data_IF_233551991931
#
_entry.id   IF_233551991931
#
_cell.length_a   1.000
_cell.length_b   1.000
_cell.length_c   1.000
_cell.angle_alpha   90.00
_cell.angle_beta   90.00
_cell.angle_gamma   90.00
#
_symmetry.space_group_name_H-M   'P 1'
#
loop_
_entity.id
_entity.type
_entity.pdbx_description
1 polymer ?
#
# COMPACT_ATOMS: atom_id res chain seq x y z
N UNK A 1 15.33 -1.85 24.98
CA UNK A 1 16.56 -2.00 23.96
C UNK A 1 15.91 -1.84 22.56
N UNK A 2 16.42 -0.97 21.54
CA UNK A 2 15.53 -0.76 20.67
C UNK A 2 15.88 -1.77 19.25
N UNK A 3 14.44 -2.01 19.43
CA UNK A 3 14.00 -3.48 17.84
C UNK A 3 14.37 -2.11 16.42
N UNK A 4 14.71 -3.11 15.63
CA UNK A 4 14.14 -2.43 14.01
C UNK A 4 13.04 -3.21 13.71
N UNK A 5 11.99 -2.04 13.31
CA UNK A 5 10.80 -2.39 12.72
C UNK A 5 11.08 -3.48 10.93
N UNK A 6 10.55 -3.97 10.89
CA UNK A 6 10.71 -5.09 9.44
C UNK A 6 9.47 -5.89 9.51
N UNK A 7 8.65 -5.91 8.42
CA UNK A 7 7.68 -7.28 8.20
C UNK A 7 7.42 -6.36 6.81
N UNK A 8 8.05 -7.38 5.87
CA UNK A 8 7.09 -7.77 4.36
C UNK A 8 6.95 -8.80 4.20
N UNK A 9 5.99 -9.30 4.09
CA UNK A 9 5.72 -11.15 4.16
C UNK A 9 4.73 -11.25 2.88
N UNK A 10 5.10 -12.21 1.97
CA UNK A 10 4.16 -12.37 0.78
C UNK A 10 4.09 -11.47 -0.26
N UNK A 11 5.04 -10.43 -0.47
CA UNK A 11 4.81 -10.14 -2.01
C UNK A 11 5.94 -10.72 -2.67
N UNK A 12 6.85 -10.75 -1.75
CA UNK A 12 8.28 -11.10 -2.48
C UNK A 12 8.60 -12.75 -2.65
N UNK A 13 7.67 -13.49 -2.56
CA UNK A 13 8.05 -15.02 -2.64
C UNK A 13 8.27 -15.42 -3.58
N UNK A 14 7.15 -14.76 -4.79
CA UNK A 14 6.98 -14.98 -6.01
C UNK A 14 7.30 -13.82 -7.15
N UNK A 15 7.79 -12.94 -6.85
CA UNK A 15 8.24 -11.99 -7.59
C UNK A 15 9.39 -12.26 -8.68
N UNK A 16 10.42 -12.73 -7.71
CA UNK A 16 11.83 -13.68 -7.85
C UNK A 16 11.57 -15.06 -8.81
N UNK A 17 10.79 -16.03 -8.86
CA UNK A 17 10.30 -16.86 -9.85
C UNK A 17 9.95 -16.64 -10.37
N UNK A 18 8.98 -15.60 -11.04
CA UNK A 18 8.32 -15.45 -12.22
C UNK A 18 9.57 -14.76 -13.30
N UNK A 19 10.80 -14.63 -13.25
CA UNK A 19 11.37 -14.07 -14.47
C UNK A 19 12.47 -15.35 -14.81
N UNK A 20 11.92 -16.70 -13.78
CA UNK A 20 12.82 -17.69 -14.19
C UNK A 20 12.01 -19.10 -15.07
N UNK A 21 10.55 -18.58 -15.09
CA UNK A 21 9.00 -19.96 -15.56
C UNK A 21 8.51 -18.88 -16.66
N UNK A 22 9.02 -19.06 -17.64
CA UNK A 22 8.05 -18.87 -18.97
C UNK A 22 6.97 -19.80 -19.58
N UNK A 23 5.49 -19.53 -18.47
CA UNK A 23 4.66 -20.70 -19.16
C UNK A 23 3.05 -20.29 -18.02
N UNK A 24 2.21 -20.48 -19.58
CA UNK A 24 0.68 -20.35 -19.18
C UNK A 24 -0.02 -20.30 -17.83
N UNK A 25 -0.80 -19.00 -18.00
CA UNK A 25 -2.09 -18.66 -16.96
C UNK A 25 -2.54 -20.29 -16.40
N UNK A 26 -2.05 -20.08 -14.65
CA UNK A 26 -2.65 -21.14 -13.83
C UNK A 26 -3.14 -20.29 -12.53
N UNK A 27 -4.48 -20.18 -12.27
CA UNK A 27 -4.74 -19.93 -10.69
C UNK A 27 -4.30 -20.11 -9.39
N UNK A 28 -3.20 -19.18 -9.29
CA UNK A 28 -2.26 -19.15 -8.27
C UNK A 28 -2.60 -18.51 -6.88
N UNK A 29 -2.76 -18.99 -5.78
CA UNK A 29 -3.36 -17.90 -4.79
C UNK A 29 -1.89 -17.27 -4.07
N UNK A 30 -1.66 -16.18 -4.33
CA UNK A 30 -1.31 -15.33 -3.25
C UNK A 30 -1.94 -15.18 -2.11
N UNK A 31 -1.39 -15.91 -1.14
CA UNK A 31 -1.89 -15.61 0.63
C UNK A 31 -0.60 -14.48 1.16
N UNK A 32 -0.97 -13.20 1.38
CA UNK A 32 0.13 -12.41 2.14
C UNK A 32 -0.34 -12.42 3.33
N UNK A 33 0.28 -13.13 4.62
CA UNK A 33 0.68 -12.74 5.75
C UNK A 33 1.46 -11.87 6.37
N UNK A 34 1.65 -11.37 7.51
CA UNK A 34 2.54 -10.34 8.37
C UNK A 34 2.00 -11.09 9.80
N UNK A 35 3.72 -10.69 10.35
CA UNK A 35 3.84 -11.50 11.64
C UNK A 35 4.57 -9.91 12.02
N UNK A 36 4.17 -9.65 13.67
CA UNK A 36 4.57 -8.38 14.63
C UNK A 36 5.47 -9.24 15.73
N UNK A 37 6.38 -8.80 16.73
CA UNK A 37 6.89 -8.84 17.49
C UNK A 37 6.41 -8.73 19.07
N UNK A 38 5.48 -9.14 18.91
CA UNK A 38 4.90 -9.58 20.38
C UNK A 38 3.63 -10.55 20.40
N UNK A 39 4.02 -11.90 21.48
CA UNK A 39 3.26 -12.37 21.42
C UNK A 39 1.45 -12.27 22.08
N UNK A 40 1.11 -11.88 20.33
CA UNK A 40 -0.04 -11.53 20.51
C UNK A 40 -0.58 -12.05 18.72
N UNK A 41 -1.05 -12.70 17.88
CA UNK A 41 -1.27 -12.76 16.73
C UNK A 41 -2.05 -11.93 16.54
N UNK A 42 -1.50 -10.47 15.93
CA UNK A 42 -2.25 -9.44 15.60
C UNK A 42 -2.17 -10.03 14.23
N UNK A 43 -3.56 -10.15 13.42
CA UNK A 43 -3.52 -10.09 11.90
C UNK A 43 -3.40 -9.38 11.21
N UNK A 44 -2.19 -9.00 10.87
CA UNK A 44 -1.64 -8.41 9.84
C UNK A 44 -1.62 -8.58 8.30
N UNK A 45 -2.08 -9.84 7.66
CA UNK A 45 -2.69 -10.74 6.97
C UNK A 45 -3.94 -9.77 6.91
N UNK A 46 -4.74 -8.77 7.62
CA UNK A 46 -6.34 -8.02 7.22
C UNK A 46 -5.58 -6.89 6.07
N UNK A 47 -4.53 -6.23 6.35
CA UNK A 47 -4.46 -5.57 6.04
C UNK A 47 -4.85 -4.82 4.59
N UNK A 48 -4.48 -5.76 3.59
CA UNK A 48 -4.46 -5.43 2.38
C UNK A 48 -5.72 -5.26 1.89
N UNK A 49 -6.72 -5.83 2.45
CA UNK A 49 -8.50 -5.48 2.33
C UNK A 49 -8.69 -4.12 2.52
N UNK A 50 -8.25 -3.80 4.03
CA UNK A 50 -8.14 -2.52 4.08
C UNK A 50 -8.00 -1.44 2.96
N UNK A 51 -6.69 -1.92 2.72
CA UNK A 51 -5.87 -1.12 2.18
C UNK A 51 -6.92 -0.51 0.43
N UNK A 52 -7.40 -1.58 -0.14
CA UNK A 52 -8.69 -1.64 -0.84
C UNK A 52 -9.35 -0.33 -0.85
N UNK A 53 -10.30 -1.10 0.17
CA UNK A 53 -11.52 0.11 0.74
C UNK A 53 -10.99 1.37 1.74
N UNK A 54 -9.38 1.77 1.48
CA UNK A 54 -9.12 3.35 1.89
C UNK A 54 -8.83 3.84 0.68
N UNK A 55 -8.31 3.06 0.02
CA UNK A 55 -8.42 3.55 -1.46
C UNK A 55 -8.74 4.02 -2.64
N UNK A 56 -10.39 3.16 -2.29
CA UNK A 56 -11.56 3.61 -2.65
C UNK A 56 -12.83 4.93 -1.88
N UNK A 57 -12.18 4.95 -0.78
CA UNK A 57 -12.75 6.00 -0.28
C UNK A 57 -12.76 6.91 -0.32
N UNK A 58 -10.46 7.31 -0.37
CA UNK A 58 -10.09 8.16 -1.01
C UNK A 58 -10.70 8.37 -2.74
N UNK A 59 -11.16 7.83 -3.25
CA UNK A 59 -11.00 7.94 -4.56
C UNK A 59 -10.13 7.82 -5.30
N UNK A 60 -8.82 7.20 -4.98
CA UNK A 60 -7.46 7.31 -5.82
C UNK A 60 -8.26 6.11 -6.66
N UNK A 61 -8.39 4.89 -6.20
CA UNK A 61 -8.54 3.94 -7.17
C UNK A 61 -7.53 3.40 -7.75
N UNK A 62 -6.46 3.14 -6.94
CA UNK A 62 -4.85 2.65 -7.36
C UNK A 62 -4.35 1.40 -7.22
N UNK A 63 -5.28 0.72 -5.63
CA UNK A 63 -4.76 -0.58 -5.32
C UNK A 63 -5.92 -1.89 -5.77
N UNK A 64 -4.98 -2.63 -6.27
CA UNK A 64 -6.04 -3.79 -7.06
C UNK A 64 -6.60 -4.46 -5.98
N UNK A 65 -7.89 -4.89 -6.10
CA UNK A 65 -8.89 -5.33 -5.73
C UNK A 65 -8.20 -6.22 -4.44
N UNK A 66 -8.83 -6.73 -3.59
CA UNK A 66 -8.09 -7.12 -2.38
C UNK A 66 -9.40 -7.61 -0.83
N UNK A 67 -9.56 -8.91 -0.90
CA UNK A 67 -10.49 -9.49 0.18
C UNK A 67 -9.58 -10.50 0.66
N UNK A 68 -10.16 -10.91 2.71
CA UNK A 68 -9.70 -11.60 3.08
C UNK A 68 -10.66 -13.08 2.71
N UNK A 69 -9.47 -13.98 3.21
CA UNK A 69 -9.79 -15.37 3.06
C UNK A 69 -9.26 -15.97 4.37
N UNK A 70 -10.26 -17.05 4.73
CA UNK A 70 -9.68 -18.16 5.40
C UNK A 70 -9.45 -19.51 4.52
N UNK A 71 -8.16 -19.77 4.46
CA UNK A 71 -7.89 -21.09 3.66
C UNK A 71 -7.30 -22.25 4.39
N UNK A 72 -7.80 -23.50 3.75
CA UNK A 72 -7.65 -24.67 4.56
C UNK A 72 -5.99 -24.97 4.02
N UNK A 73 -4.99 -24.82 5.01
CA UNK A 73 -3.54 -24.92 4.68
C UNK A 73 -2.68 -26.07 3.78
N UNK A 74 -3.93 -27.73 4.30
CA UNK A 74 -3.67 -28.86 3.93
C UNK A 74 -4.39 -28.78 2.54
N UNK A 75 -5.93 -28.62 2.29
CA UNK A 75 -6.13 -28.81 0.89
C UNK A 75 -6.04 -27.75 0.20
N UNK A 76 -5.75 -26.91 0.54
CA UNK A 76 -5.61 -25.32 -0.85
C UNK A 76 -4.22 -25.03 -0.97
N UNK A 77 -3.63 -25.53 0.15
CA UNK A 77 -1.56 -24.62 -0.10
C UNK A 77 -1.14 -25.78 -0.49
N UNK A 78 -0.84 -26.99 0.35
CA UNK A 78 0.24 -27.89 0.21
C UNK A 78 -0.25 -29.21 -0.51
N UNK A 79 -1.71 -29.80 -0.65
CA UNK A 79 -2.11 -30.43 -1.66
C UNK A 79 -2.03 -30.53 -2.94
N UNK A 80 -2.22 -28.91 -3.04
CA UNK A 80 -2.44 -28.83 -5.00
C UNK A 80 -0.70 -27.65 -5.25
N UNK A 81 -0.29 -27.15 -4.56
CA UNK A 81 1.25 -27.00 -4.88
C UNK A 81 1.98 -27.89 -5.87
N UNK A 82 2.95 -27.47 -6.93
CA UNK A 82 3.38 -28.18 -7.95
C UNK A 82 4.95 -28.05 -6.94
N UNK A 83 5.04 -26.64 -7.05
CA UNK A 83 6.51 -26.32 -6.14
C UNK A 83 7.07 -26.72 -4.89
N UNK A 84 8.05 -27.84 -5.00
CA UNK A 84 8.43 -28.75 -4.23
C UNK A 84 9.32 -28.08 -3.14
N UNK A 85 9.86 -27.08 -3.67
CA UNK A 85 10.30 -25.64 -2.72
C UNK A 85 9.43 -25.48 -1.28
N UNK A 86 8.39 -25.43 -1.71
CA UNK A 86 7.61 -24.38 -0.51
C UNK A 86 6.55 -25.96 -0.22
N UNK A 87 6.64 -27.16 -1.06
CA UNK A 87 6.15 -28.52 0.38
C UNK A 87 6.77 -28.63 1.22
N UNK A 88 7.72 -28.67 0.69
CA UNK A 88 8.95 -29.12 1.59
C UNK A 88 9.10 -28.87 3.24
N UNK A 89 8.64 -27.16 3.54
CA UNK A 89 8.68 -26.01 4.27
C UNK A 89 7.50 -26.51 4.91
N UNK A 90 6.77 -27.54 5.05
CA UNK A 90 5.68 -28.02 5.62
C UNK A 90 5.97 -28.80 6.67
N UNK A 91 5.62 -28.50 7.65
CA UNK A 91 5.60 -29.46 9.59
C UNK A 91 4.55 -29.41 9.66
N UNK A 92 4.54 -30.24 11.01
CA UNK A 92 3.60 -30.46 12.46
C UNK A 92 3.81 -29.86 13.54
N UNK A 93 3.82 -28.97 13.63
CA UNK A 93 4.42 -28.10 15.12
C UNK A 93 4.05 -29.09 16.75
N UNK A 94 5.09 -28.98 17.43
CA UNK A 94 4.75 -29.72 19.23
C UNK A 94 2.96 -29.54 19.80
N UNK A 95 2.51 -28.47 18.94
CA UNK A 95 1.05 -28.60 19.56
C UNK A 95 0.23 -29.16 18.45
N UNK A 96 0.35 -29.97 18.09
CA UNK A 96 -0.18 -30.71 16.52
C UNK A 96 -1.23 -29.52 15.48
N UNK A 97 -0.28 -28.54 15.15
CA UNK A 97 -0.62 -27.73 14.10
C UNK A 97 -0.23 -27.82 13.03
N UNK A 98 -0.56 -27.43 11.43
CA UNK A 98 0.17 -27.61 10.49
C UNK A 98 -0.06 -26.00 10.24
N UNK A 99 2.15 -26.02 10.07
CA UNK A 99 2.62 -24.99 10.05
C UNK A 99 3.50 -25.21 8.44
N UNK A 100 3.82 -23.82 7.94
CA UNK A 100 4.58 -24.36 6.88
C UNK A 100 5.34 -22.23 6.93
N UNK A 101 6.72 -22.43 6.47
CA UNK A 101 7.54 -20.87 6.31
C UNK A 101 8.29 -20.76 5.25
N UNK A 102 7.72 -21.23 4.23
CA UNK A 102 8.17 -21.18 2.86
C UNK A 102 9.56 -20.57 2.20
N UNK A 103 10.15 -20.01 1.35
CA UNK A 103 11.36 -19.77 1.04
C UNK A 103 11.37 -18.12 0.28
N UNK A 104 12.17 -17.33 1.32
CA UNK A 104 12.64 -16.17 1.38
C UNK A 104 13.46 -15.67 2.02
N UNK A 105 14.12 -14.46 1.62
CA UNK A 105 15.04 -13.84 2.68
C UNK A 105 14.88 -13.24 4.12
N UNK A 106 13.57 -13.01 4.46
CA UNK A 106 13.07 -12.53 5.42
C UNK A 106 12.06 -13.46 6.23
N UNK A 107 12.09 -14.11 7.76
CA UNK A 107 11.30 -14.37 8.68
C UNK A 107 10.65 -15.77 7.59
N UNK A 108 11.31 -16.11 6.74
CA UNK A 108 10.83 -17.82 6.20
C UNK A 108 12.34 -18.91 6.73
N UNK A 109 11.75 -18.85 7.86
CA UNK A 109 12.69 -19.80 9.19
C UNK A 109 11.26 -20.88 9.67
N UNK A 110 11.72 -21.97 10.46
CA UNK A 110 11.29 -22.50 11.53
C UNK A 110 10.49 -21.61 12.75
N UNK A 111 11.66 -20.95 13.00
CA UNK A 111 11.32 -20.08 14.01
C UNK A 111 10.13 -18.99 13.41
N UNK A 112 10.12 -18.36 12.60
CA UNK A 112 9.02 -17.75 12.23
C UNK A 112 7.87 -18.57 11.01
N UNK A 113 7.53 -19.97 11.35
CA UNK A 113 6.38 -20.33 10.60
C UNK A 113 4.99 -19.81 11.09
N UNK A 114 4.59 -20.18 9.64
CA UNK A 114 2.72 -19.45 9.50
C UNK A 114 2.19 -20.69 10.34
N UNK A 115 1.40 -20.79 11.33
CA UNK A 115 0.74 -22.27 12.06
C UNK A 115 -1.00 -21.92 11.92
N UNK A 116 -1.88 -22.57 11.26
CA UNK A 116 -2.52 -22.51 11.55
C UNK A 116 -3.36 -22.98 12.62
N UNK A 117 -4.86 -23.05 12.51
CA UNK A 117 -5.56 -23.59 14.01
C UNK A 117 -6.80 -24.72 13.80
N UNK A 118 -6.50 -25.94 13.54
CA UNK A 118 -5.20 -26.35 13.65
C UNK A 118 -4.46 -26.49 11.83
N UNK A 119 -5.39 -26.20 10.86
CA UNK A 119 -5.39 -26.27 9.57
C UNK A 119 -5.73 -24.96 8.87
N UNK A 120 -6.40 -24.38 9.64
CA UNK A 120 -6.83 -23.45 8.67
C UNK A 120 -5.84 -21.97 9.09
N UNK A 121 -5.78 -20.96 8.33
CA UNK A 121 -5.18 -19.87 8.25
C UNK A 121 -6.21 -18.61 7.36
N UNK A 122 -5.69 -17.40 8.22
CA UNK A 122 -6.16 -15.87 7.60
C UNK A 122 -5.58 -15.48 6.16
N UNK A 123 -5.94 -15.32 5.02
CA UNK A 123 -4.55 -14.56 4.70
C UNK A 123 -5.63 -13.59 3.56
N UNK A 124 -4.76 -12.51 3.40
CA UNK A 124 -5.16 -11.36 2.11
C UNK A 124 -5.51 -11.94 0.84
N UNK A 125 -5.91 -11.79 -0.21
CA UNK A 125 -6.13 -12.48 -1.71
C UNK A 125 -6.30 -11.25 -2.36
N UNK A 126 -5.06 -10.52 -3.26
CA UNK A 126 -4.77 -9.58 -3.56
C UNK A 126 -5.39 -10.38 -5.50
N UNK A 127 -6.31 -9.53 -5.96
CA UNK A 127 -6.23 -9.95 -7.77
C UNK A 127 -4.92 -9.04 -8.38
N UNK A 128 -4.51 -10.35 -9.09
CA UNK A 128 -3.37 -10.07 -10.07
C UNK A 128 -3.43 -9.05 -10.63
N UNK A 129 -2.29 -8.26 -10.95
CA UNK A 129 -2.27 -6.92 -12.10
C UNK A 129 -2.04 -7.97 -13.35
N UNK A 130 -2.58 -7.58 -14.77
CA UNK A 130 -2.65 -8.11 -16.01
C UNK A 130 -1.04 -8.77 -16.04
N UNK A 131 -0.74 -9.93 -16.95
CA UNK A 131 0.41 -10.37 -17.18
C UNK A 131 1.52 -9.08 -17.88
N UNK A 132 2.98 -9.07 -17.19
CA UNK A 132 4.35 -8.44 -17.85
C UNK A 132 4.19 -8.46 -19.62
N UNK A 133 3.87 -9.69 -19.84
CA UNK A 133 3.91 -9.48 -21.42
C UNK A 133 2.79 -8.83 -22.08
N UNK A 134 1.77 -8.49 -21.61
CA UNK A 134 0.39 -8.07 -21.96
C UNK A 134 0.40 -6.75 -21.70
N UNK A 135 0.74 -6.05 -20.44
CA UNK A 135 1.04 -4.72 -19.98
C UNK A 135 2.26 -4.67 -18.67
N UNK A 136 3.46 -4.01 -19.54
CA UNK A 136 4.85 -3.87 -19.29
C UNK A 136 4.28 -2.92 -18.17
N UNK A 137 4.72 -3.24 -16.89
CA UNK A 137 4.97 -1.93 -15.94
C UNK A 137 6.25 -1.58 -15.48
N UNK A 138 6.26 -0.23 -15.54
CA UNK A 138 7.85 0.25 -15.41
C UNK A 138 7.91 0.78 -13.46
N UNK A 139 8.57 0.40 -13.03
CA UNK A 139 9.41 0.56 -11.51
C UNK A 139 9.84 1.82 -11.54
N UNK A 140 9.89 2.68 -10.95
CA UNK A 140 10.29 3.49 -10.81
C UNK A 140 10.49 3.93 -8.79
N UNK A 141 11.82 4.33 -8.95
CA UNK A 141 13.14 5.14 -7.28
C UNK A 141 11.60 6.41 -6.93
N UNK A 142 11.22 5.89 -5.80
CA UNK A 142 10.47 6.92 -4.92
C UNK A 142 11.70 8.22 -4.58
N UNK A 143 11.44 9.44 -5.00
CA UNK A 143 12.66 10.34 -4.71
C UNK A 143 12.91 10.57 -2.56
N UNK A 144 11.49 10.52 -2.16
CA UNK A 144 11.53 10.28 -0.75
C UNK A 144 11.68 8.96 -0.02
N UNK A 145 12.39 8.19 -0.95
CA UNK A 145 12.93 7.27 -0.52
C UNK A 145 13.66 6.94 0.49
N UNK A 146 13.50 6.19 1.84
CA UNK A 146 14.38 5.95 2.99
C UNK A 146 15.34 5.18 2.81
N UNK A 147 17.11 5.85 3.73
CA UNK A 147 18.25 5.30 3.54
C UNK A 147 17.91 3.56 3.53
N UNK A 148 17.51 3.10 4.35
CA UNK A 148 17.34 1.66 4.77
C UNK A 148 18.58 1.26 5.43
N UNK A 149 19.18 2.70 6.05
CA UNK A 149 20.15 2.05 7.07
C UNK A 149 20.51 3.25 8.57
N UNK A 150 20.26 2.48 9.35
CA UNK A 150 20.56 2.81 11.04
C UNK A 150 21.15 4.28 11.19
N UNK A 151 22.22 4.80 11.10
CA UNK A 151 22.60 5.85 10.89
C UNK A 151 23.06 6.48 9.85
N UNK A 152 22.71 6.31 8.63
CA UNK A 152 22.26 7.63 7.52
C UNK A 152 21.46 7.63 7.04
N UNK A 153 21.02 9.32 7.16
CA UNK A 153 19.72 10.31 6.69
C UNK A 153 19.70 10.04 5.19
N UNK A 154 18.48 10.02 4.98
CA UNK A 154 18.52 10.12 3.61
C UNK A 154 18.80 11.88 3.02
N UNK A 155 18.74 12.45 1.67
CA UNK A 155 18.75 13.72 1.84
C UNK A 155 17.38 14.63 1.96
N UNK A 156 16.67 14.00 1.41
CA UNK A 156 14.95 15.04 2.03
C UNK A 156 14.90 14.89 3.83
N UNK A 157 15.55 14.17 3.90
CA UNK A 157 15.92 14.49 5.79
C UNK A 157 16.70 15.47 6.69
N UNK A 158 17.39 15.77 5.60
CA UNK A 158 18.75 16.54 5.90
C UNK A 158 18.56 18.46 5.17
N UNK A 159 17.97 18.29 3.90
CA UNK A 159 17.97 19.32 3.30
C UNK A 159 15.94 19.68 3.10
N UNK A 160 15.71 21.46 3.53
CA UNK A 160 14.67 21.22 3.90
C UNK A 160 13.79 21.92 2.45
N UNK A 161 14.65 22.35 1.51
CA UNK A 161 14.77 22.32 0.11
C UNK A 161 14.39 21.69 -1.03
N UNK A 162 14.35 20.23 -0.76
CA UNK A 162 14.70 19.10 -1.06
C UNK A 162 13.92 18.79 -2.66
N UNK A 163 12.66 19.54 -2.39
CA UNK A 163 11.50 19.62 -3.23
C UNK A 163 11.69 20.12 -4.66
N UNK A 164 12.51 21.49 -4.20
CA UNK A 164 12.83 22.44 -5.33
C UNK A 164 14.19 21.64 -6.14
N UNK A 165 14.58 20.97 -6.19
CA UNK A 165 14.74 19.96 -7.05
C UNK A 165 14.87 18.75 -7.51
N UNK A 166 13.75 18.44 -6.64
CA UNK A 166 12.81 17.13 -7.39
C UNK A 166 12.26 17.77 -7.77
N UNK A 167 11.13 18.92 -8.57
CA UNK A 167 10.43 19.99 -9.31
C UNK A 167 11.18 19.88 -10.31
N UNK A 168 12.44 19.50 -10.63
CA UNK A 168 13.26 20.09 -12.10
C UNK A 168 13.98 18.74 -12.57
N UNK A 169 13.62 17.91 -11.48
CA UNK A 169 13.75 16.45 -12.07
C UNK A 169 12.89 15.75 -12.80
N UNK A 170 13.01 15.17 -14.34
CA UNK A 170 11.94 14.48 -14.99
C UNK A 170 11.70 13.41 -13.96
N UNK A 171 10.32 12.88 -14.20
CA UNK A 171 10.04 13.19 -14.94
C UNK A 171 8.57 14.10 -14.00
N UNK A 172 9.72 14.22 -12.63
CA UNK A 172 8.04 15.24 -11.49
C UNK A 172 8.24 16.71 -11.64
N UNK A 173 8.98 17.40 -13.13
CA UNK A 173 9.14 18.55 -13.90
C UNK A 173 8.13 18.78 -14.92
N UNK A 174 7.37 17.76 -15.13
CA UNK A 174 6.03 17.87 -15.53
C UNK A 174 5.21 17.15 -15.32
N UNK A 175 3.82 17.47 -16.33
CA UNK A 175 3.04 16.14 -15.83
C UNK A 175 2.05 16.05 -14.15
N UNK A 176 1.64 15.53 -14.28
CA UNK A 176 0.55 14.95 -13.32
C UNK A 176 1.86 14.22 -11.53
N UNK A 177 2.61 14.33 -12.42
CA UNK A 177 3.76 12.67 -11.65
C UNK A 177 3.89 13.40 -10.23
N UNK A 178 3.89 14.53 -10.04
CA UNK A 178 4.40 14.70 -8.68
C UNK A 178 3.06 15.18 -7.42
N UNK A 179 1.85 15.46 -8.10
CA UNK A 179 0.73 15.51 -7.56
C UNK A 179 0.34 13.90 -7.37
N UNK A 180 0.77 12.98 -8.24
CA UNK A 180 0.59 11.57 -8.14
C UNK A 180 1.40 11.08 -6.69
N UNK A 181 2.57 11.10 -6.38
CA UNK A 181 3.35 11.37 -5.54
C UNK A 181 2.81 11.74 -4.46
N UNK A 182 2.69 13.10 -4.51
CA UNK A 182 1.56 13.63 -3.34
C UNK A 182 0.18 12.66 -2.79
N UNK A 183 -0.56 12.04 -3.87
CA UNK A 183 -1.47 11.16 -3.40
C UNK A 183 -1.39 10.02 -2.65
N UNK A 184 -0.27 9.62 -3.34
CA UNK A 184 0.53 8.44 -2.46
C UNK A 184 0.61 8.77 -1.21
N UNK A 185 1.64 9.68 -0.69
CA UNK A 185 1.94 10.04 0.51
C UNK A 185 0.92 10.29 1.18
N UNK A 186 -0.22 11.17 1.01
CA UNK A 186 -1.09 11.15 1.93
C UNK A 186 -1.86 9.88 2.73
N UNK A 187 -2.10 8.67 1.17
CA UNK A 187 -2.34 7.69 1.46
C UNK A 187 -1.67 7.10 2.55
N UNK A 188 -0.27 6.72 2.37
CA UNK A 188 0.94 6.29 3.36
C UNK A 188 1.01 6.80 4.41
N UNK A 189 0.50 7.87 4.65
CA UNK A 189 0.95 8.70 5.95
C UNK A 189 -0.65 7.97 7.16
N UNK A 190 -1.83 8.17 6.39
CA UNK A 190 -3.27 7.46 6.83
C UNK A 190 -3.43 6.33 7.63
N UNK A 191 -2.18 5.56 6.66
CA UNK A 191 -1.79 4.30 7.17
C UNK A 191 -0.68 4.16 8.13
N UNK A 192 -0.20 4.69 7.98
CA UNK A 192 1.48 4.97 8.76
C UNK A 192 2.38 3.84 8.03
N UNK A 193 2.13 3.62 6.94
CA UNK A 193 2.99 2.93 5.75
C UNK A 193 4.79 3.81 5.49
N UNK A 194 6.10 2.91 5.97
CA UNK A 194 6.94 4.11 5.96
C UNK A 194 7.81 3.44 4.71
N UNK A 195 7.29 2.44 4.10
CA UNK A 195 8.55 1.76 3.30
C UNK A 195 7.98 1.89 1.44
N UNK A 196 7.45 3.10 1.39
CA UNK A 196 7.29 3.46 -0.11
C UNK A 196 8.76 3.95 -0.65
N UNK A 197 9.72 3.05 -0.93
CA UNK A 197 10.70 2.97 -1.84
C UNK A 197 10.86 2.97 -3.17
N UNK A 198 9.49 2.49 -4.03
CA UNK A 198 9.24 1.90 -5.16
C UNK A 198 8.06 2.48 -5.65
N UNK A 199 7.54 2.92 -6.63
CA UNK A 199 6.36 3.02 -7.36
C UNK A 199 6.09 2.16 -8.01
N UNK A 200 4.85 1.65 -8.82
CA UNK A 200 5.48 1.18 -10.33
C UNK A 200 4.11 2.29 -11.00
N UNK A 201 3.94 2.05 -12.70
CA UNK A 201 2.97 2.84 -13.38
C UNK A 201 3.21 1.79 -14.61
N UNK A 202 2.00 1.94 -15.28
CA UNK A 202 1.94 1.04 -16.61
C UNK A 202 2.69 1.93 -17.50
N UNK A 203 4.01 1.06 -18.31
CA UNK A 203 4.60 1.83 -19.59
C UNK A 203 4.11 2.41 -20.99
N UNK A 204 2.89 1.70 -21.21
CA UNK A 204 2.07 1.98 -22.41
C UNK A 204 1.52 3.62 -21.97
N UNK A 205 1.21 3.86 -21.07
CA UNK A 205 0.69 5.44 -20.94
C UNK A 205 1.79 6.50 -20.63
N UNK A 206 3.01 6.09 -20.79
CA UNK A 206 3.83 7.13 -20.56
C UNK A 206 4.34 7.71 -19.23
N UNK A 207 4.25 8.90 -19.48
CA UNK A 207 4.45 9.73 -17.86
C UNK A 207 3.33 10.27 -17.33
N UNK A 208 2.28 10.74 -18.39
CA UNK A 208 1.09 10.75 -17.73
C UNK A 208 0.02 9.75 -17.70
N UNK A 209 0.35 9.06 -16.32
CA UNK A 209 -0.39 7.94 -16.01
C UNK A 209 -0.42 7.82 -14.37
N UNK A 210 -0.92 7.29 -13.94
CA UNK A 210 -1.13 7.17 -12.36
C UNK A 210 0.00 6.17 -11.73
N UNK A 211 0.44 5.98 -10.66
CA UNK A 211 0.96 5.43 -9.30
C UNK A 211 0.18 4.30 -9.17
N UNK A 212 0.51 3.39 -9.38
CA UNK A 212 -0.20 2.13 -8.78
C UNK A 212 0.35 1.65 -6.96
N UNK A 213 -0.58 1.89 -6.30
CA UNK A 213 -0.01 1.63 -5.02
C UNK A 213 0.08 0.30 -4.36
N UNK A 214 0.91 -0.84 -4.70
CA UNK A 214 1.35 -1.73 -4.61
C UNK A 214 1.71 -1.93 -2.91
N UNK A 215 2.14 -3.41 -2.43
CA UNK A 215 3.30 -3.27 -1.64
C UNK A 215 2.98 -2.89 0.07
N UNK A 216 1.70 -2.50 0.43
CA UNK A 216 1.06 -2.03 1.54
C UNK A 216 1.50 -2.74 2.86
N UNK A 217 1.69 -4.02 2.67
CA UNK A 217 1.38 -4.77 4.06
C UNK A 217 2.03 -4.55 5.25
N UNK A 218 2.97 -3.13 5.05
CA UNK A 218 3.52 -2.56 5.87
C UNK A 218 2.96 -1.55 6.40
N UNK A 219 1.26 -1.07 6.33
CA UNK A 219 0.50 -0.24 6.61
C UNK A 219 -0.22 -0.67 8.33
N UNK A 220 -0.77 0.03 9.08
CA UNK A 220 -1.57 0.09 10.47
C UNK A 220 -0.89 -1.13 11.02
N UNK A 221 0.87 -0.55 11.02
CA UNK A 221 1.47 -1.39 12.27
C UNK A 221 1.49 -0.71 13.69
N UNK A 222 0.94 0.55 13.63
CA UNK A 222 1.13 1.71 15.08
C UNK A 222 -0.03 2.12 15.27
N UNK A 223 -1.13 1.80 15.76
CA UNK A 223 -2.47 3.25 15.95
C UNK A 223 -1.75 4.38 16.79
N UNK A 224 -1.04 4.66 18.11
CA UNK A 224 -0.79 5.16 19.18
C UNK A 224 0.06 6.03 19.04
N UNK A 225 1.17 6.00 17.07
CA UNK A 225 2.13 6.50 16.55
C UNK A 225 1.71 7.18 15.06
N UNK A 226 1.74 8.87 15.00
CA UNK A 226 1.91 8.73 13.76
C UNK A 226 3.09 9.48 13.18
N UNK A 227 3.55 8.70 12.37
CA UNK A 227 4.89 8.66 11.61
C UNK A 227 4.88 10.29 10.30
N UNK A 228 5.43 10.99 11.27
CA UNK A 228 5.20 12.71 10.18
C UNK A 228 6.37 12.42 9.31
N UNK A 229 6.98 12.01 8.94
CA UNK A 229 8.53 11.72 8.27
C UNK A 229 7.49 11.66 6.89
N UNK A 230 6.73 10.40 7.20
CA UNK A 230 5.75 10.29 5.63
C UNK A 230 4.97 11.54 4.90
N UNK A 231 4.88 12.61 5.61
CA UNK A 231 4.20 13.75 5.08
C UNK A 231 5.25 14.54 4.61
N UNK A 232 6.41 14.57 4.70
CA UNK A 232 7.60 15.24 4.22
C UNK A 232 7.69 15.08 2.63
N UNK A 233 7.08 15.01 1.60
CA UNK A 233 6.28 15.32 0.16
C UNK A 233 5.70 16.28 0.35
N UNK A 234 4.52 15.89 0.88
CA UNK A 234 3.64 17.44 0.83
C UNK A 234 3.94 18.42 1.43
N UNK A 235 4.76 18.36 2.99
CA UNK A 235 5.10 19.64 3.28
C UNK A 235 6.35 19.97 2.87
N UNK A 236 6.95 19.47 2.14
CA UNK A 236 8.39 20.38 1.17
C UNK A 236 7.90 20.62 -0.33
N UNK A 237 7.20 20.06 -0.82
CA UNK A 237 6.85 20.19 -1.99
C UNK A 237 5.03 21.51 -1.88
N UNK A 238 3.92 21.37 -0.96
CA UNK A 238 3.19 22.03 -0.28
C UNK A 238 2.58 22.16 -1.76
N UNK A 239 2.02 20.93 -2.50
CA UNK A 239 1.11 20.86 -3.86
C UNK A 239 0.07 19.54 -3.43
N UNK A 240 -0.79 19.75 -4.06
CA UNK A 240 -2.00 18.64 -3.71
C UNK A 240 -2.83 19.19 -4.48
N UNK A 241 -4.04 17.58 -5.58
CA UNK A 241 -5.19 17.90 -6.09
C UNK A 241 -6.31 18.13 -5.20
N UNK A 242 -7.06 19.74 -6.35
CA UNK A 242 -7.86 19.59 -5.95
C UNK A 242 -9.37 18.58 -5.63
N UNK A 243 -8.86 17.83 -6.56
CA UNK A 243 -10.30 16.79 -6.34
C UNK A 243 -9.86 15.91 -5.08
N UNK A 244 -8.07 15.38 -4.38
CA UNK A 244 -7.76 15.07 -3.10
C UNK A 244 -8.21 16.54 -2.10
N UNK A 245 -7.93 17.33 -2.14
CA UNK A 245 -8.32 18.62 -0.77
C UNK A 245 -9.71 18.06 -0.81
N UNK A 246 -10.65 18.35 -1.51
CA UNK A 246 -11.82 18.79 -1.16
C UNK A 246 -12.18 17.19 -0.72
N UNK A 247 -11.94 16.19 -1.23
CA UNK A 247 -12.13 14.85 -0.67
C UNK A 247 -12.01 14.63 0.71
N UNK A 248 -10.63 14.87 0.91
CA UNK A 248 -10.10 14.97 2.55
C UNK A 248 -10.81 15.78 3.63
N UNK A 249 -10.75 16.90 3.03
CA UNK A 249 -11.89 17.92 4.01
C UNK A 249 -13.11 17.59 4.00
N UNK A 250 -14.20 16.57 2.98
CA UNK A 250 -15.33 16.24 3.22
C UNK A 250 -15.37 15.18 4.09
N UNK A 251 -14.34 14.01 3.94
CA UNK A 251 -14.13 12.94 5.58
C UNK A 251 -13.61 13.13 6.74
N UNK A 252 -13.17 14.71 6.66
CA UNK A 252 -13.25 15.11 8.10
C UNK A 252 -14.34 15.87 8.52
N UNK A 253 -15.47 16.04 7.86
CA UNK A 253 -16.57 16.39 8.63
C UNK A 253 -17.34 14.96 9.70
N UNK A 254 -17.71 15.22 10.31
CA UNK A 254 -18.49 14.12 11.17
C UNK A 254 -19.58 13.19 10.39
N UNK A 255 -20.41 13.94 9.21
CA UNK A 255 -21.02 13.62 8.71
C UNK A 255 -20.66 12.54 8.08
N UNK A 256 -19.05 12.60 7.35
CA UNK A 256 -19.02 11.67 6.22
C UNK A 256 -17.16 11.45 6.97
N UNK A 257 -17.10 10.84 8.10
CA UNK A 257 -15.95 10.74 9.19
C UNK A 257 -15.34 9.44 8.43
N UNK A 258 -13.98 9.30 8.19
CA UNK A 258 -13.17 8.73 7.64
C UNK A 258 -13.45 7.20 8.60
N UNK A 259 -13.09 7.58 9.42
CA UNK A 259 -13.16 6.05 10.39
C UNK A 259 -14.25 5.06 10.41
N UNK A 260 -15.57 6.08 10.16
CA UNK A 260 -17.30 5.50 10.40
C UNK A 260 -17.03 4.57 8.80
N UNK A 261 -16.69 5.91 7.53
CA UNK A 261 -16.74 5.15 6.41
C UNK A 261 -15.77 3.69 6.33
N UNK A 262 -14.94 3.91 7.00
CA UNK A 262 -13.71 2.67 6.78
C UNK A 262 -14.70 0.97 7.57
N UNK A 263 -14.98 1.40 8.54
CA UNK A 263 -15.55 0.39 9.34
C UNK A 263 -16.82 -0.26 9.08
N UNK A 264 -18.11 0.94 7.98
CA UNK A 264 -18.85 0.37 7.53
C UNK A 264 -18.61 -0.62 6.02
N UNK A 265 -17.87 -0.13 5.22
CA UNK A 265 -17.00 -0.59 4.58
C UNK A 265 -16.22 -2.25 4.34
N UNK A 266 -15.66 -2.26 5.60
CA UNK A 266 -14.85 -3.51 5.99
C UNK A 266 -15.74 -4.77 6.46
N UNK A 267 -17.15 -4.27 6.71
CA UNK A 267 -17.98 -5.01 7.00
C UNK A 267 -18.13 -6.45 6.05
N UNK A 268 -18.39 -6.26 4.87
CA UNK A 268 -18.25 -7.33 4.22
C UNK A 268 -17.44 -7.91 3.51
N UNK A 269 -16.10 -7.90 4.09
CA UNK A 269 -15.20 -9.32 4.11
C UNK A 269 -15.33 -9.86 4.79
N UNK A 270 -14.47 -11.39 4.47
CA UNK A 270 -15.14 -12.73 5.07
C UNK A 270 -14.15 -12.13 6.80
N UNK A 271 -13.32 -11.52 6.77
CA UNK A 271 -12.31 -11.21 7.52
C UNK A 271 -12.78 -10.00 8.77
N UNK A 272 -14.37 -9.88 8.73
CA UNK A 272 -14.21 -8.93 9.85
C UNK A 272 -14.39 -8.93 11.06
N UNK A 273 -13.51 -8.31 12.03
CA UNK A 273 -12.96 -7.18 11.79
C UNK A 273 -11.83 -6.98 11.29
N UNK A 274 -11.70 -6.10 10.25
CA UNK A 274 -10.30 -5.68 9.33
C UNK A 274 -9.22 -5.12 10.21
N UNK A 275 -10.06 -4.01 11.01
CA UNK A 275 -9.05 -3.06 11.58
C UNK A 275 -9.59 -2.97 12.75
N UNK A 276 -9.17 -2.65 14.02
CA UNK A 276 -9.25 -2.37 15.55
C UNK A 276 -9.65 -1.44 15.35
N UNK A 277 -10.68 -1.01 16.47
CA UNK A 277 -11.00 0.46 16.59
C UNK A 277 -10.07 1.81 16.80
N UNK A 278 -8.94 1.25 17.53
CA UNK A 278 -7.93 2.05 17.64
C UNK A 278 -7.12 2.70 16.33
N UNK A 279 -7.03 2.20 15.49
CA UNK A 279 -6.57 1.93 14.35
C UNK A 279 -7.65 3.18 13.53
N UNK A 280 -8.66 2.89 13.26
CA UNK A 280 -10.15 3.93 12.94
C UNK A 280 -9.66 4.99 13.47
N UNK A 281 -9.92 4.92 14.85
CA UNK A 281 -9.54 6.40 15.29
C UNK A 281 -8.00 7.17 14.96
N UNK A 282 -6.96 6.75 15.01
CA UNK A 282 -6.07 7.40 14.33
C UNK A 282 -5.97 7.61 12.92
N UNK A 283 -6.89 6.50 12.22
CA UNK A 283 -6.85 7.22 10.85
C UNK A 283 -7.59 9.17 10.93
N UNK A 284 -9.16 9.42 11.74
CA UNK A 284 -9.33 10.06 11.56
C UNK A 284 -8.20 11.71 12.00
N UNK A 285 -7.34 10.61 13.39
CA UNK A 285 -6.52 11.88 13.97
C UNK A 285 -5.49 11.99 12.86
N UNK A 286 -5.04 11.37 11.65
CA UNK A 286 -4.06 11.00 10.73
C UNK A 286 -4.40 12.20 9.49
N UNK A 287 -5.84 11.95 9.25
CA UNK A 287 -6.54 12.89 8.14
C UNK A 287 -6.63 14.34 8.63
N UNK A 288 -6.78 14.90 10.48
CA UNK A 288 -6.52 16.53 10.41
C UNK A 288 -4.91 16.87 10.50
N UNK A 289 -4.31 16.25 10.37
CA UNK A 289 -2.98 16.30 10.18
C UNK A 289 -2.09 16.71 8.65
N UNK A 290 -2.67 15.80 7.85
CA UNK A 290 -2.82 15.84 6.71
C UNK A 290 -3.54 17.38 5.48
N UNK A 291 -4.18 17.92 6.53
CA UNK A 291 -4.91 19.17 6.06
C UNK A 291 -3.97 20.44 6.50
N UNK A 292 -2.74 20.43 5.66
CA UNK A 292 -1.22 20.81 6.19
C UNK A 292 -1.63 22.62 6.36
N UNK A 293 -0.81 23.42 7.46
CA UNK A 293 -0.95 24.31 7.24
C UNK A 293 -0.09 25.28 5.77
N UNK A 294 -0.02 24.17 4.74
CA UNK A 294 1.03 24.64 3.90
C UNK A 294 -0.42 25.76 2.87
N UNK A 295 -1.41 25.92 3.18
CA UNK A 295 -2.26 26.45 2.63
C UNK A 295 -2.12 28.38 2.81
N UNK A 296 -1.50 28.00 4.37
CA UNK A 296 -1.92 29.35 5.35
C UNK A 296 -0.42 29.79 4.85
N UNK A 297 0.57 29.40 4.55
CA UNK A 297 1.85 30.00 3.75
C UNK A 297 1.84 30.21 2.56
N UNK A 298 1.73 29.62 1.90
CA UNK A 298 1.94 29.20 0.61
C UNK A 298 0.43 29.96 -0.45
N UNK A 299 -0.37 29.83 0.43
CA UNK A 299 -1.73 30.35 -0.15
C UNK A 299 -2.58 29.15 -1.27
N UNK A 300 -3.30 29.53 -1.25
CA UNK A 300 -4.49 28.62 -1.69
C UNK A 300 -4.51 28.35 -2.73
N UNK A 301 -4.07 28.92 -4.23
CA UNK A 301 -3.94 29.39 -5.32
C UNK A 301 -2.44 27.94 -5.85
N UNK A 302 -1.57 28.75 -4.86
CA UNK A 302 -0.13 27.69 -5.19
C UNK A 302 -0.26 26.24 -4.60
N UNK A 303 -1.01 26.11 -3.87
CA UNK A 303 -1.26 24.84 -3.43
C UNK A 303 -1.81 23.47 -4.05
N UNK A 304 -3.24 24.41 -4.32
CA UNK A 304 -4.13 23.36 -4.88
C UNK A 304 -4.17 23.38 -6.05
N UNK A 305 -3.77 22.32 -6.95
CA UNK A 305 -3.64 22.23 -8.46
C UNK A 305 -5.34 21.92 -8.93
N UNK A 306 -6.09 22.53 -9.55
CA UNK A 306 -6.83 22.08 -10.48
C UNK A 306 -7.53 21.18 -11.24
N UNK A 307 -7.61 20.11 -10.67
CA UNK A 307 -7.41 18.62 -11.51
C UNK A 307 -8.84 18.34 -12.24
N UNK A 308 -9.64 19.37 -11.67
CA UNK A 308 -12.15 19.24 -11.89
C UNK A 308 -12.40 19.68 -13.17
N UNK A 309 -11.38 20.72 -13.73
CA UNK A 309 -11.48 21.44 -14.75
C UNK A 309 -10.85 20.98 -16.21
N UNK A 310 -11.65 20.01 -16.67
CA UNK A 310 -11.14 19.36 -17.51
C UNK A 310 -10.43 20.07 -19.31
N UNK A 311 -9.65 19.54 -19.46
CA UNK A 311 -8.71 20.76 -20.75
C UNK A 311 -9.49 20.96 -21.53
N UNK A 312 -9.47 22.41 -21.65
CA UNK A 312 -10.40 23.34 -22.19
C UNK A 312 -9.75 23.08 -24.03
N UNK A 313 -10.54 21.85 -24.71
CA UNK A 313 -11.09 20.87 -25.86
C UNK A 313 -12.24 20.06 -26.11
N UNK A 314 -12.70 19.22 -25.15
CA UNK A 314 -13.16 18.46 -25.15
C UNK A 314 -14.45 18.80 -25.08
N UNK A 315 -15.03 19.07 -25.87
CA UNK A 315 -16.01 19.72 -26.23
C UNK A 315 -16.33 20.22 -27.20
N UNK A 316 -16.53 19.31 -28.60
CA UNK A 316 -17.02 19.92 -29.81
C UNK A 316 -17.35 18.01 -30.27
N UNK A 317 -18.65 17.90 -29.61
CA UNK A 317 -19.22 16.66 -30.25
C UNK A 317 -19.90 16.84 -31.67
N UNK A 318 -18.93 16.05 -32.24
CA UNK A 318 -19.27 15.42 -34.03
C UNK A 318 -20.73 14.70 -33.85
N UNK A 319 -22.15 15.70 -33.98
CA UNK A 319 -23.29 15.47 -34.06
C UNK A 319 -22.99 14.18 -35.88
N UNK A 320 -23.02 13.29 -36.02
CA UNK A 320 -23.48 12.66 -37.25
C UNK A 320 -24.93 12.56 -37.54
N UNK A 321 -25.55 13.31 -38.23
CA UNK A 321 -26.21 13.11 -39.30
C UNK A 321 -26.40 11.34 -39.91
#
# INVERSE_FOLDING_TARGET
>A
KRCPLVAVLLTCIWSKQRQEAGGSVKQLIHAGFCVDQRCSIVPQCLLSSCLSVSNRILDFRRVPPVAGRLLNMTKEIRDVTRDKKLWRTFFISPANNVCFYGECSYYCSTEHALCGKPDQIEGSLAAFLPDLALAKRKTWRNPWRRSYHKRKKAEWEVDPDYCEEVKQTPPYDSGSRLLDVMDMTVFDFLMGNMDRHHYETFEKFGNETFIIHLDNGRGFGKHSHDEMSILAPLLQCCRVRKSTHLRLQLLAKEEYKLSVLMAESMTRDRLDPILIQPHLDAMDRRLRLTLSDCIDKEGYGYVVENDLQGAPGARSGHRMR
#
